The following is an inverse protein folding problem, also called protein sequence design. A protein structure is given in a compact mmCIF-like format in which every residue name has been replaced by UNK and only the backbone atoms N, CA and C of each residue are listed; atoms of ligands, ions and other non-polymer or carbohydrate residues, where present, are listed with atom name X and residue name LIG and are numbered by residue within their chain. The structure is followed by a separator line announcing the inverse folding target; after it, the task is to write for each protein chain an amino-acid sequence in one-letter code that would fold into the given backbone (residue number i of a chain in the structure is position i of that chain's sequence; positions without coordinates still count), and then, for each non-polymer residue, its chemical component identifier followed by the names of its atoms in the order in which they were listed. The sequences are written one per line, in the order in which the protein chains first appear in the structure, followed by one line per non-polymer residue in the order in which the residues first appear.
data_IF_957425985500
#
_entry.id   IF_957425985500
#
_cell.length_a   1.000
_cell.length_b   1.000
_cell.length_c   1.000
_cell.angle_alpha   90.00
_cell.angle_beta   90.00
_cell.angle_gamma   90.00
#
_symmetry.space_group_name_H-M   'P 1'
#
loop_
_entity.id
_entity.type
_entity.pdbx_description
1 polymer ?
#
# COMPACT_ATOMS: atom_id res chain seq x y z
N UNK A 1 -17.29 11.54 -14.05
CA UNK A 1 -16.35 11.69 -12.71
C UNK A 1 -15.86 9.82 -12.32
N UNK A 2 -14.66 10.05 -12.26
CA UNK A 2 -13.95 8.73 -11.81
C UNK A 2 -14.16 8.53 -10.52
N UNK A 3 -14.85 7.48 -9.77
CA UNK A 3 -15.25 7.63 -8.29
C UNK A 3 -14.35 6.09 -8.21
N UNK A 4 -13.40 5.91 -6.78
CA UNK A 4 -13.19 5.01 -6.78
C UNK A 4 -13.49 4.32 -5.41
N UNK A 5 -14.11 3.54 -5.46
CA UNK A 5 -14.60 2.69 -4.38
C UNK A 5 -13.95 1.86 -3.64
N UNK A 6 -13.59 1.85 -2.61
CA UNK A 6 -12.79 1.21 -1.13
C UNK A 6 -13.94 -0.27 -0.51
N UNK A 7 -13.51 -1.05 -1.56
CA UNK A 7 -14.09 -2.11 -0.97
C UNK A 7 -13.64 -2.94 -0.04
N UNK A 8 -12.73 -2.43 1.17
CA UNK A 8 -12.17 -2.91 2.20
C UNK A 8 -13.54 -3.04 3.53
N UNK A 9 -12.89 -4.11 4.55
CA UNK A 9 -13.50 -4.07 5.53
C UNK A 9 -13.09 -2.96 7.00
N UNK A 10 -12.02 -2.36 6.20
CA UNK A 10 -11.34 -1.51 7.08
C UNK A 10 -11.42 -0.04 6.64
N UNK A 11 -11.46 0.98 7.55
CA UNK A 11 -11.62 2.35 6.79
C UNK A 11 -9.85 2.46 6.23
N UNK A 12 -10.25 3.72 4.63
CA UNK A 12 -8.87 4.11 4.19
C UNK A 12 -8.04 4.88 4.67
N UNK A 13 -6.57 4.20 5.07
CA UNK A 13 -6.02 4.69 6.49
C UNK A 13 -4.61 5.18 6.06
N UNK A 14 -4.20 6.12 6.04
CA UNK A 14 -2.52 6.57 5.08
C UNK A 14 -1.66 5.54 6.14
N UNK A 15 -1.21 5.03 5.17
CA UNK A 15 0.61 4.23 5.94
C UNK A 15 0.00 2.79 5.71
N UNK A 16 -1.02 1.99 6.03
CA UNK A 16 -1.57 0.76 6.26
C UNK A 16 -1.11 -0.07 5.16
N UNK A 17 -1.29 0.48 4.14
CA UNK A 17 -0.53 -0.49 2.76
C UNK A 17 -0.96 0.25 1.76
N UNK A 18 0.34 -0.74 0.30
CA UNK A 18 0.34 -0.20 -0.99
C UNK A 18 -0.80 -0.15 -1.87
N UNK A 19 -1.96 -0.50 -1.37
CA UNK A 19 -3.45 -0.10 -1.81
C UNK A 19 -3.66 1.12 -1.88
N UNK A 20 -3.70 1.93 -0.61
CA UNK A 20 -4.09 2.94 -0.30
C UNK A 20 -2.88 4.06 -1.11
N UNK A 21 -2.12 3.92 -1.16
CA UNK A 21 -1.06 4.99 -1.53
C UNK A 21 -1.22 5.05 -2.63
N UNK A 22 -1.33 4.14 -3.40
CA UNK A 22 -1.69 3.87 -4.71
C UNK A 22 -2.81 4.49 -5.44
N UNK A 23 -3.93 3.81 -4.80
CA UNK A 23 -5.06 4.45 -4.87
C UNK A 23 -4.98 6.50 -4.88
N UNK A 24 -4.86 6.81 -3.39
CA UNK A 24 -4.70 7.84 -3.35
C UNK A 24 -3.65 8.93 -4.79
N UNK A 25 -2.80 8.52 -4.79
CA UNK A 25 -1.80 9.03 -5.55
C UNK A 25 -2.36 9.02 -7.13
N UNK A 26 -2.84 8.27 -7.76
CA UNK A 26 -4.20 7.70 -8.79
C UNK A 26 -5.05 9.10 -8.75
N UNK A 27 -5.78 9.04 -7.88
CA UNK A 27 -6.92 10.39 -7.75
C UNK A 27 -6.19 11.78 -7.66
N UNK A 28 -5.12 11.84 -7.12
CA UNK A 28 -4.27 13.46 -6.91
C UNK A 28 -3.99 13.57 -8.25
N UNK A 29 -3.40 12.99 -9.05
CA UNK A 29 -2.39 12.85 -10.13
C UNK A 29 -3.88 13.38 -11.58
N UNK A 30 -5.27 12.50 -11.02
CA UNK A 30 -6.38 12.96 -11.80
C UNK A 30 -7.15 14.20 -11.63
N UNK A 31 -6.86 14.38 -10.57
CA UNK A 31 -7.22 16.31 -10.20
C UNK A 31 -6.38 16.88 -10.63
N UNK A 32 -5.00 16.65 -10.56
CA UNK A 32 -4.00 17.48 -10.97
C UNK A 32 -4.08 17.70 -12.27
N UNK A 33 -4.64 16.85 -12.93
CA UNK A 33 -5.07 16.62 -14.65
C UNK A 33 -6.24 17.96 -15.08
N UNK A 34 -7.03 18.13 -14.18
CA UNK A 34 -8.23 18.61 -14.28
C UNK A 34 -9.77 17.56 -14.16
N UNK A 35 -9.25 16.60 -14.20
CA UNK A 35 -10.48 14.98 -13.85
C UNK A 35 -10.77 14.98 -13.28
N UNK A 36 -12.14 15.09 -12.95
CA UNK A 36 -13.07 14.64 -11.84
C UNK A 36 -13.02 13.16 -11.21
N UNK A 37 -12.06 13.44 -9.92
CA UNK A 37 -12.02 12.18 -9.30
C UNK A 37 -12.41 12.06 -7.96
N UNK A 38 -12.81 10.86 -6.95
CA UNK A 38 -13.29 10.90 -5.71
C UNK A 38 -12.78 9.93 -4.99
N UNK A 39 -12.46 9.03 -3.85
CA UNK A 39 -12.88 8.21 -2.91
C UNK A 39 -14.30 8.01 -2.64
N UNK A 40 -15.01 6.72 -2.66
CA UNK A 40 -15.82 6.60 -2.20
C UNK A 40 -15.63 5.21 -0.85
N UNK A 41 -16.31 5.18 0.01
CA UNK A 41 -16.44 4.20 1.59
C UNK A 41 -17.64 4.05 1.14
N UNK A 42 -17.66 2.80 2.59
CA UNK A 42 -19.01 2.19 2.29
C UNK A 42 -19.37 1.84 4.06
N UNK A 43 -20.33 2.57 4.65
CA UNK A 43 -20.75 1.90 5.72
C UNK A 43 -19.83 2.34 6.71
N UNK A 44 -18.70 2.99 6.57
CA UNK A 44 -17.83 3.79 8.09
C UNK A 44 -18.31 5.33 8.21
N UNK A 45 -19.22 5.74 7.88
CA UNK A 45 -19.61 7.48 7.61
C UNK A 45 -18.52 8.07 7.44
N UNK A 46 -18.21 8.91 8.67
CA UNK A 46 -17.50 9.71 9.30
C UNK A 46 -16.14 9.62 9.17
N UNK A 47 -16.04 8.03 9.97
CA UNK A 47 -15.01 7.20 10.54
C UNK A 47 -14.20 6.65 9.04
N UNK A 48 -14.03 6.93 8.25
CA UNK A 48 -13.69 6.30 6.67
C UNK A 48 -12.38 6.60 6.22
N UNK A 49 -11.25 7.26 6.98
CA UNK A 49 -10.04 7.76 7.19
C UNK A 49 -9.76 9.02 6.28
N UNK A 50 -11.14 9.92 5.89
CA UNK A 50 -10.52 11.05 5.05
C UNK A 50 -9.59 12.28 5.64
N UNK A 51 -9.62 11.92 7.07
CA UNK A 51 -8.45 13.08 7.75
C UNK A 51 -7.35 12.79 7.07
N UNK A 52 -6.91 11.41 7.10
CA UNK A 52 -5.33 11.32 6.25
C UNK A 52 -5.31 12.07 5.42
N UNK A 53 -6.70 12.23 4.36
CA UNK A 53 -6.26 12.69 2.87
C UNK A 53 -7.08 13.48 2.73
N UNK A 54 -7.08 15.11 3.11
CA UNK A 54 -7.67 16.05 3.29
C UNK A 54 -7.38 16.80 1.62
N UNK A 55 -6.85 16.24 1.27
CA UNK A 55 -6.73 17.11 -0.83
C UNK A 55 -7.15 15.97 -1.69
N UNK A 56 -7.99 14.77 -0.83
CA UNK A 56 -8.63 14.23 -1.89
C UNK A 56 -10.37 14.51 -1.53
N UNK A 57 -11.42 14.54 -2.56
CA UNK A 57 -12.82 14.68 -2.26
C UNK A 57 -13.50 12.96 -1.55
N UNK A 58 -14.09 13.13 -0.85
CA UNK A 58 -14.95 11.78 -0.34
C UNK A 58 -16.38 12.15 -0.19
N UNK A 59 -16.65 10.54 -0.66
CA UNK A 59 -18.16 10.50 -0.29
C UNK A 59 -18.49 9.29 -0.15
N UNK A 60 -19.01 9.27 1.40
CA UNK A 60 -19.39 8.04 2.02
C UNK A 60 -20.82 7.54 1.61
N UNK A 61 -20.90 6.60 1.73
CA UNK A 61 -22.47 5.80 1.88
C UNK A 61 -22.79 4.74 2.68
N UNK A 62 -24.23 4.76 3.17
CA UNK A 62 -24.15 3.68 3.82
C UNK A 62 -24.58 2.56 3.27
N UNK A 63 -24.18 1.85 2.02
CA UNK A 63 -24.58 0.68 1.53
C UNK A 63 -24.20 0.93 0.10
N UNK A 64 -24.23 -0.58 -0.64
CA UNK A 64 -23.53 -0.40 -1.80
C UNK A 64 -23.87 0.26 -2.95
N UNK A 65 -25.14 -0.40 -2.36
CA UNK A 65 -26.48 -0.72 -3.57
C UNK A 65 -26.77 0.91 -3.84
N UNK A 66 -26.30 1.87 -3.53
CA UNK A 66 -26.34 3.56 -3.52
C UNK A 66 -25.46 3.66 -4.76
N UNK A 67 -24.48 2.90 -5.08
CA UNK A 67 -23.77 3.01 -5.69
C UNK A 67 -24.61 2.81 -7.46
N UNK A 68 -25.79 2.08 -7.42
CA UNK A 68 -26.18 2.48 -8.77
C UNK A 68 -27.11 3.45 -9.22
N UNK A 69 -26.84 4.66 -8.11
CA UNK A 69 -27.62 5.70 -8.31
C UNK A 69 -26.71 6.65 -9.07
N UNK A 70 -25.31 6.56 -8.85
CA UNK A 70 -24.30 7.52 -9.65
C UNK A 70 -24.32 6.86 -10.82
N UNK A 71 -24.30 8.69 -11.22
CA UNK A 71 -23.93 8.53 -12.90
C UNK A 71 -22.04 8.47 -13.10
N UNK A 72 -21.00 7.70 -12.30
CA UNK A 72 -19.79 7.83 -12.59
C UNK A 72 -19.28 6.66 -13.06
N UNK A 73 -18.03 6.46 -13.40
CA UNK A 73 -16.66 5.41 -13.77
C UNK A 73 -16.72 4.88 -12.69
N UNK A 74 -17.56 3.62 -12.63
CA UNK A 74 -16.79 3.02 -10.79
C UNK A 74 -15.69 2.39 -11.10
N UNK A 75 -14.74 2.39 -10.38
CA UNK A 75 -13.22 1.66 -9.86
C UNK A 75 -13.17 1.02 -8.71
N UNK A 76 -13.68 -0.01 -8.59
CA UNK A 76 -13.86 -0.51 -7.36
C UNK A 76 -11.70 -0.96 -6.94
N UNK A 77 -11.62 -0.93 -5.69
CA UNK A 77 -10.18 -0.93 -5.04
C UNK A 77 -10.35 -2.28 -4.33
N UNK A 78 -9.31 -3.01 -4.66
CA UNK A 78 -9.03 -4.19 -3.68
C UNK A 78 -10.02 -5.44 -4.66
N UNK A 79 -11.32 -5.53 -4.33
CA UNK A 79 -12.19 -6.51 -5.10
C UNK A 79 -13.74 -5.62 -5.35
N UNK A 80 -14.16 -6.41 -6.74
CA UNK A 80 -15.72 -5.78 -6.91
C UNK A 80 -16.38 -5.79 -5.80
N UNK A 81 -17.94 -5.37 -6.17
CA UNK A 81 -18.95 -5.74 -5.53
C UNK A 81 -19.79 -6.05 -5.85
N UNK A 82 -20.51 -6.95 -5.38
CA UNK A 82 -22.15 -7.39 -6.42
C UNK A 82 -22.99 -6.53 -6.28
N UNK A 83 -23.11 -5.24 -7.52
CA UNK A 83 -23.60 -3.92 -7.58
C UNK A 83 -24.09 -3.58 -8.87
N UNK A 84 -25.47 -3.59 -9.69
CA UNK A 84 -25.54 -3.24 -10.99
C UNK A 84 -25.18 -1.62 -10.95
N UNK A 85 -24.30 -1.07 -11.66
CA UNK A 85 -24.01 0.19 -11.79
C UNK A 85 -24.59 0.76 -13.22
N UNK A 86 -24.27 2.05 -13.27
CA UNK A 86 -25.55 2.47 -14.48
C UNK A 86 -24.25 2.52 -16.05
N UNK A 87 -22.90 2.66 -15.40
CA UNK A 87 -21.87 2.04 -16.58
C UNK A 87 -20.96 1.10 -16.33
N UNK A 88 -20.35 0.83 -17.31
CA UNK A 88 -19.36 -0.03 -16.92
C UNK A 88 -18.74 -0.07 -15.43
N UNK A 89 -18.45 -1.10 -14.83
CA UNK A 89 -17.58 -0.61 -13.96
C UNK A 89 -16.16 -1.41 -13.93
N UNK A 90 -15.21 -1.25 -13.20
CA UNK A 90 -13.88 -1.77 -13.54
C UNK A 90 -13.67 -2.22 -11.55
N UNK A 91 -12.47 -2.82 -11.91
CA UNK A 91 -11.92 -3.32 -10.53
C UNK A 91 -10.45 -3.57 -10.23
N UNK A 92 -9.72 -2.53 -9.71
CA UNK A 92 -8.19 -2.84 -9.82
C UNK A 92 -7.68 -4.12 -8.82
N UNK A 93 -7.32 -5.06 -8.81
CA UNK A 93 -6.87 -6.22 -8.03
C UNK A 93 -5.79 -6.14 -7.23
N UNK A 94 -6.05 -5.46 -6.04
CA UNK A 94 -4.89 -5.18 -4.89
C UNK A 94 -4.21 -6.51 -4.47
N UNK A 95 -4.75 -7.31 -4.29
CA UNK A 95 -4.53 -8.79 -3.54
C UNK A 95 -4.86 -10.22 -4.75
N UNK A 96 -4.18 -11.15 -3.95
CA UNK A 96 -4.50 -12.18 -4.61
C UNK A 96 -5.61 -12.84 -4.45
N UNK A 97 -6.02 -13.65 -5.77
CA UNK A 97 -6.93 -14.65 -5.74
C UNK A 97 -7.20 -15.20 -4.41
N UNK A 98 -8.70 -15.38 -3.33
CA UNK A 98 -8.63 -15.95 -2.17
C UNK A 98 -7.92 -17.11 -2.47
N UNK A 99 -7.16 -18.02 -1.12
CA UNK A 99 -6.82 -19.42 -1.59
C UNK A 99 -8.08 -20.30 -0.05
N UNK A 100 -8.41 -21.65 -0.74
CA UNK A 100 -9.35 -22.00 0.27
C UNK A 100 -9.47 -21.60 1.82
N UNK A 101 -8.31 -21.12 2.09
CA UNK A 101 -8.03 -21.22 3.51
C UNK A 101 -8.83 -20.34 3.98
N UNK A 102 -9.36 -18.93 3.08
CA UNK A 102 -10.14 -17.82 3.38
C UNK A 102 -11.67 -17.91 3.21
N UNK A 103 -12.52 -18.51 3.29
CA UNK A 103 -13.69 -18.58 3.23
C UNK A 103 -14.51 -17.14 3.57
N UNK A 104 -13.78 -16.17 3.26
CA UNK A 104 -14.57 -14.29 2.88
C UNK A 104 -15.61 -14.85 1.87
N UNK A 105 -16.73 -14.44 2.35
CA UNK A 105 -17.81 -13.66 1.26
C UNK A 105 -17.89 -12.94 0.24
N UNK A 106 -16.63 -11.92 1.26
CA UNK A 106 -16.61 -11.18 -0.09
C UNK A 106 -15.59 -11.12 -1.69
N UNK A 107 -15.48 -12.59 -1.67
CA UNK A 107 -14.89 -13.54 -2.84
C UNK A 107 -16.16 -14.14 -3.22
N UNK A 108 -17.40 -13.90 -3.75
CA UNK A 108 -18.07 -14.61 -4.60
C UNK A 108 -17.58 -14.42 -5.83
N UNK A 109 -17.40 -15.42 -6.47
CA UNK A 109 -17.02 -15.09 -7.83
C UNK A 109 -17.98 -14.64 -8.51
N UNK A 110 -19.71 -14.91 -8.57
CA UNK A 110 -20.46 -13.47 -9.06
C UNK A 110 -19.91 -12.22 -9.52
N UNK A 111 -19.37 -11.72 -8.33
CA UNK A 111 -18.86 -9.96 -8.22
C UNK A 111 -17.90 -9.69 -9.14
N UNK A 112 -16.91 -11.01 -9.73
CA UNK A 112 -15.79 -10.71 -10.60
C UNK A 112 -16.46 -10.64 -12.47
N UNK A 113 -18.11 -11.10 -12.56
CA UNK A 113 -18.51 -11.44 -13.94
C UNK A 113 -18.77 -9.83 -14.47
N UNK A 114 -19.22 -9.05 -13.79
CA UNK A 114 -19.60 -7.60 -14.33
C UNK A 114 -18.61 -6.58 -14.80
N UNK A 115 -17.41 -6.35 -14.12
CA UNK A 115 -16.49 -5.58 -13.86
C UNK A 115 -15.52 -5.42 -14.82
N UNK A 116 -15.04 -4.77 -15.53
CA UNK A 116 -13.43 -5.00 -16.63
C UNK A 116 -12.43 -4.80 -15.08
N UNK A 117 -11.54 -5.66 -15.29
CA UNK A 117 -10.70 -6.47 -14.18
C UNK A 117 -9.53 -5.86 -14.86
N UNK A 118 -8.74 -4.71 -13.91
CA UNK A 118 -7.38 -4.28 -13.74
C UNK A 118 -6.40 -5.10 -12.96
N UNK A 119 -4.93 -4.84 -13.46
CA UNK A 119 -4.02 -5.48 -12.50
C UNK A 119 -3.20 -4.48 -12.18
N UNK A 120 -2.55 -4.70 -10.79
CA UNK A 120 -1.35 -4.02 -10.49
C UNK A 120 0.11 -4.80 -11.42
N UNK A 121 0.48 -6.14 -11.69
CA UNK A 121 1.08 -6.78 -12.32
C UNK A 121 0.97 -7.65 -13.03
N UNK A 122 1.95 -8.26 -14.12
CA UNK A 122 1.80 -8.90 -15.33
C UNK A 122 1.65 -10.55 -14.07
N UNK A 123 2.20 -10.39 -12.88
CA UNK A 123 2.22 -11.36 -12.53
C UNK A 123 0.42 -11.68 -11.29
N UNK A 124 0.31 -10.73 -11.05
CA UNK A 124 -1.26 -10.40 -10.64
C UNK A 124 -2.21 -10.91 -11.86
N UNK A 125 -2.11 -10.60 -12.77
CA UNK A 125 -3.15 -11.12 -14.25
C UNK A 125 -2.56 -12.53 -14.44
N UNK A 126 -1.57 -13.15 -14.33
CA UNK A 126 -1.20 -14.79 -14.56
C UNK A 126 -2.39 -15.43 -13.47
N UNK A 127 -1.70 -14.83 -11.89
CA UNK A 127 -2.87 -15.64 -11.00
C UNK A 127 -4.21 -15.46 -10.81
N UNK A 128 -4.53 -14.62 -11.37
CA UNK A 128 -6.14 -14.04 -11.24
C UNK A 128 -7.11 -14.83 -12.37
N UNK A 129 -5.94 -14.55 -13.86
CA UNK A 129 -6.32 -15.40 -15.02
C UNK A 129 -7.05 -16.79 -14.84
N UNK A 130 -5.74 -17.44 -13.77
CA UNK A 130 -6.00 -19.28 -13.48
C UNK A 130 -7.09 -19.54 -12.49
N UNK A 131 -7.24 -18.58 -11.41
CA UNK A 131 -8.08 -18.45 -10.73
C UNK A 131 -9.66 -18.42 -11.22
N UNK A 132 -9.78 -17.43 -11.79
CA UNK A 132 -11.14 -16.99 -12.51
C UNK A 132 -11.99 -18.10 -13.70
N UNK A 133 -10.46 -18.99 -14.27
CA UNK A 133 -10.87 -19.70 -15.28
C UNK A 133 -11.56 -19.61 -16.35
N UNK A 134 -11.38 -18.35 -16.53
CA UNK A 134 -11.83 -17.86 -17.99
C UNK A 134 -11.11 -16.95 -18.91
N UNK A 135 -11.61 -17.26 -20.19
CA UNK A 135 -11.22 -16.45 -21.22
C UNK A 135 -11.10 -15.01 -20.98
N UNK A 136 -11.30 -14.69 -19.85
CA UNK A 136 -9.92 -13.32 -19.79
C UNK A 136 -8.88 -12.86 -20.09
N UNK A 137 -9.50 -12.72 -21.71
CA UNK A 137 -8.16 -12.81 -22.87
C UNK A 137 -7.22 -11.18 -22.81
N UNK A 138 -7.67 -10.33 -21.71
CA UNK A 138 -6.96 -9.11 -22.01
C UNK A 138 -7.53 -8.48 -20.12
N UNK A 139 -6.33 -8.76 -19.17
CA UNK A 139 -6.47 -7.84 -17.72
C UNK A 139 -5.22 -6.66 -18.01
N UNK A 140 -5.92 -6.02 -18.19
CA UNK A 140 -5.04 -4.61 -18.33
C UNK A 140 -3.77 -4.42 -17.12
N UNK A 141 -2.96 -4.08 -17.43
CA UNK A 141 -1.83 -3.91 -15.85
C UNK A 141 -1.69 -2.63 -15.58
N UNK A 142 -2.40 -2.31 -14.88
CA UNK A 142 -1.82 -0.48 -14.61
C UNK A 142 -0.43 -0.61 -13.34
N UNK A 143 0.26 -0.17 -13.68
CA UNK A 143 1.30 -0.18 -12.58
C UNK A 143 1.21 0.61 -11.47
N UNK A 144 2.00 0.28 -9.95
CA UNK A 144 2.10 1.21 -9.07
C UNK A 144 3.28 2.02 -9.72
N UNK A 145 3.42 3.43 -8.57
CA UNK A 145 4.23 4.04 -8.98
C UNK A 145 5.17 4.09 -7.46
N UNK A 146 6.20 4.82 -7.62
CA UNK A 146 6.56 5.61 -6.74
C UNK A 146 6.15 7.05 -6.10
N UNK A 147 6.20 7.58 -5.28
CA UNK A 147 5.85 9.13 -4.90
C UNK A 147 7.27 9.89 -5.37
N UNK A 148 7.02 11.03 -5.69
CA UNK A 148 8.46 11.71 -6.36
C UNK A 148 9.17 12.28 -5.62
N UNK A 149 8.53 12.37 -4.13
CA UNK A 149 9.55 12.69 -2.72
C UNK A 149 10.54 11.71 -2.78
N UNK A 150 10.57 10.35 -3.36
CA UNK A 150 11.53 9.21 -3.56
C UNK A 150 12.95 9.40 -4.68
N UNK A 151 12.46 10.28 -5.30
CA UNK A 151 13.51 10.89 -6.26
C UNK A 151 13.69 12.09 -6.02
N UNK A 152 13.34 12.99 -5.64
CA UNK A 152 13.49 14.69 -5.03
C UNK A 152 14.53 14.23 -3.66
N UNK A 153 14.07 13.18 -3.14
CA UNK A 153 15.10 12.87 -2.19
C UNK A 153 16.81 12.98 -2.03
N UNK A 154 16.87 14.21 -1.35
CA UNK A 154 18.24 13.95 -1.21
C UNK A 154 19.53 13.09 -0.62
N UNK A 155 20.44 12.62 -1.14
CA UNK A 155 21.11 11.18 -0.57
C UNK A 155 22.43 12.02 0.01
N UNK A 156 22.24 11.88 2.23
CA UNK A 156 23.52 12.25 2.56
C UNK A 156 24.83 12.01 1.99
N UNK A 157 26.12 12.39 1.71
CA UNK A 157 27.06 11.76 1.37
C UNK A 157 27.63 10.63 2.58
N UNK A 158 28.07 9.51 2.35
CA UNK A 158 28.50 8.71 3.18
C UNK A 158 30.09 9.13 3.24
N UNK A 159 30.64 9.14 4.52
CA UNK A 159 32.44 9.17 4.96
C UNK A 159 32.84 7.64 4.29
N UNK A 160 33.86 8.05 3.82
CA UNK A 160 34.78 6.63 3.42
C UNK A 160 34.71 5.82 4.40
N UNK A 161 34.87 4.27 4.37
CA UNK A 161 35.17 3.32 5.22
C UNK A 161 33.60 3.52 5.98
N UNK A 162 32.97 3.69 6.51
CA UNK A 162 31.79 3.71 6.99
C UNK A 162 30.95 2.66 6.66
N UNK A 163 30.66 1.85 7.90
CA UNK A 163 29.68 0.95 7.65
C UNK A 163 28.71 0.53 6.70
N UNK A 164 28.36 -0.26 5.89
CA UNK A 164 26.81 -0.30 4.88
C UNK A 164 25.79 -0.30 5.51
N UNK A 165 24.61 0.91 5.37
CA UNK A 165 23.38 1.04 5.80
C UNK A 165 22.74 -0.29 4.84
N UNK A 166 21.76 -1.38 5.59
CA UNK A 166 21.05 -2.05 4.91
C UNK A 166 19.69 -1.61 5.67
N UNK A 167 18.73 -1.90 5.12
CA UNK A 167 17.54 -1.45 5.59
C UNK A 167 16.38 -2.30 5.41
N UNK A 168 15.55 -2.91 6.37
CA UNK A 168 14.20 -3.54 6.13
C UNK A 168 13.26 -2.79 6.42
N UNK A 169 12.43 -2.60 5.40
CA UNK A 169 10.49 -1.60 5.17
C UNK A 169 10.05 -2.53 5.00
N UNK A 170 9.61 -3.61 5.79
CA UNK A 170 8.41 -4.45 5.35
C UNK A 170 7.32 -4.21 7.37
N UNK A 171 5.99 -4.73 6.65
CA UNK A 171 5.38 -5.21 7.88
C UNK A 171 6.53 -6.54 8.92
N UNK A 172 6.19 -6.47 10.39
CA UNK A 172 6.78 -7.38 10.72
C UNK A 172 5.82 -8.66 10.90
N UNK A 173 6.12 -9.37 10.00
CA UNK A 173 5.07 -10.83 9.45
C UNK A 173 6.03 -11.79 8.88
N UNK A 174 5.98 -12.85 8.93
CA UNK A 174 6.43 -13.96 8.52
C UNK A 174 6.67 -13.86 6.80
N UNK A 175 5.91 -13.62 6.10
CA UNK A 175 5.38 -13.81 4.76
C UNK A 175 7.10 -12.51 3.78
N UNK A 176 6.65 -11.43 4.59
CA UNK A 176 7.90 -10.51 4.50
C UNK A 176 9.23 -11.13 4.52
N UNK A 177 9.60 -12.18 5.17
CA UNK A 177 10.62 -12.74 5.13
C UNK A 177 11.34 -12.21 6.38
N UNK A 178 11.39 -12.00 7.36
CA UNK A 178 11.84 -11.13 8.40
C UNK A 178 13.22 -12.33 9.18
N UNK A 179 12.55 -13.51 9.24
CA UNK A 179 13.26 -14.55 9.78
C UNK A 179 14.11 -15.69 8.85
N UNK A 180 13.91 -15.13 7.26
CA UNK A 180 14.72 -15.77 6.49
C UNK A 180 15.78 -14.19 6.66
N UNK A 181 15.61 -13.10 6.87
CA UNK A 181 16.42 -11.98 7.03
C UNK A 181 16.86 -12.50 8.49
N UNK A 182 16.89 -12.66 9.49
CA UNK A 182 17.88 -12.79 10.70
C UNK A 182 18.83 -14.27 10.12
N UNK A 183 18.08 -15.33 9.66
CA UNK A 183 18.82 -16.65 9.60
C UNK A 183 20.24 -16.13 8.92
N UNK A 184 20.02 -15.36 7.79
CA UNK A 184 21.00 -14.95 6.70
C UNK A 184 22.46 -13.89 7.05
N UNK A 185 22.11 -13.50 8.36
CA UNK A 185 22.86 -12.67 9.30
C UNK A 185 24.67 -13.52 9.79
N UNK A 186 24.00 -14.94 9.89
CA UNK A 186 24.85 -15.92 10.38
C UNK A 186 25.22 -16.72 9.38
N UNK A 187 25.47 -16.22 7.84
CA UNK A 187 26.61 -16.73 6.93
C UNK A 187 28.19 -15.91 6.88
N UNK A 188 28.98 -16.92 7.08
CA UNK A 188 30.73 -16.23 7.39
C UNK A 188 30.29 -15.12 5.74
N UNK A 189 30.07 -15.18 4.84
CA UNK A 189 30.15 -14.09 3.88
C UNK A 189 29.66 -12.72 4.44
N UNK A 190 28.41 -13.02 5.68
CA UNK A 190 28.29 -11.29 5.96
C UNK A 190 29.35 -11.06 7.47
N UNK A 191 30.05 -12.01 7.71
CA UNK A 191 30.79 -11.92 9.40
C UNK A 191 31.55 -10.35 8.84
N UNK A 192 32.49 -10.09 8.38
CA UNK A 192 33.08 -9.96 8.14
C UNK A 192 32.95 -8.34 7.08
N UNK A 193 31.64 -8.46 6.60
CA UNK A 193 31.37 -7.15 6.07
C UNK A 193 30.73 -6.15 6.94
N UNK A 194 31.38 -4.70 6.86
CA UNK A 194 31.00 -3.87 7.81
C UNK A 194 29.69 -3.32 7.81
N UNK A 195 28.65 -3.57 7.95
CA UNK A 195 27.59 -3.12 7.93
C UNK A 195 26.27 -2.67 9.14
N UNK A 196 25.72 -1.89 9.17
CA UNK A 196 24.22 -2.33 10.05
C UNK A 196 23.08 -2.24 9.45
N UNK A 197 21.90 -2.93 10.08
CA UNK A 197 20.91 -2.99 9.62
C UNK A 197 19.43 -2.16 10.61
N UNK A 198 19.32 -1.79 9.66
CA UNK A 198 17.75 -0.83 10.19
C UNK A 198 16.56 -1.83 9.80
N UNK A 199 15.81 -1.86 10.71
CA UNK A 199 14.78 -2.68 10.66
C UNK A 199 13.37 -1.37 10.93
N UNK A 200 12.28 -1.14 10.26
CA UNK A 200 10.79 -0.41 10.52
C UNK A 200 10.12 -1.43 11.48
N UNK A 201 9.60 -0.91 12.42
CA UNK A 201 8.39 -1.00 13.17
C UNK A 201 6.95 -1.45 12.80
N UNK A 202 7.13 -1.52 11.63
CA UNK A 202 5.83 -1.83 10.72
C UNK A 202 5.37 -3.12 11.43
N UNK A 203 3.83 -3.24 11.39
CA UNK A 203 2.89 -3.92 12.48
C UNK A 203 2.99 -4.86 13.59
N UNK A 204 4.21 -4.14 14.33
CA UNK A 204 4.16 -4.51 15.64
C UNK A 204 3.48 -4.26 16.58
N UNK A 205 2.02 -3.03 16.46
CA UNK A 205 1.07 -3.87 17.10
C UNK A 205 0.33 -4.68 16.86
N UNK A 206 0.37 -6.04 16.04
CA UNK A 206 -0.32 -7.44 15.89
C UNK A 206 0.25 -8.08 17.19
N UNK A 207 0.29 -9.37 17.20
CA UNK A 207 0.78 -10.54 18.29
C UNK A 207 1.82 -10.68 17.29
N UNK A 208 2.20 -11.19 16.21
CA UNK A 208 3.25 -11.66 15.36
C UNK A 208 4.15 -10.84 15.56
N UNK A 209 3.60 -9.39 15.16
CA UNK A 209 4.72 -8.25 14.85
C UNK A 209 5.43 -7.87 16.44
N UNK A 210 4.87 -7.70 17.26
CA UNK A 210 5.03 -7.50 18.66
C UNK A 210 6.38 -8.89 19.26
N UNK A 211 6.47 -10.42 19.18
CA UNK A 211 7.22 -11.26 19.21
C UNK A 211 8.29 -11.03 18.45
N UNK A 212 8.40 -10.79 16.51
CA UNK A 212 9.34 -10.10 15.92
C UNK A 212 10.06 -9.19 16.52
N UNK A 213 9.32 -8.14 16.75
CA UNK A 213 9.75 -6.83 17.54
C UNK A 213 10.93 -7.23 18.68
N UNK A 214 10.78 -8.02 19.46
CA UNK A 214 10.92 -8.44 20.77
C UNK A 214 12.54 -9.02 20.23
N UNK A 215 12.30 -10.14 19.12
CA UNK A 215 13.31 -11.09 18.65
C UNK A 215 14.70 -9.70 18.37
N UNK A 216 13.93 -8.85 17.38
CA UNK A 216 15.11 -8.09 16.75
C UNK A 216 15.50 -6.87 17.75
N UNK A 217 15.05 -6.30 18.48
CA UNK A 217 15.55 -5.21 19.97
C UNK A 217 16.54 -6.52 20.58
N UNK A 218 16.73 -7.71 20.45
CA UNK A 218 17.96 -7.67 21.26
C UNK A 218 19.14 -8.46 20.30
N UNK A 219 19.26 -8.15 18.84
CA UNK A 219 19.97 -8.57 18.04
C UNK A 219 21.08 -7.58 17.97
N UNK A 220 22.31 -7.48 18.00
CA UNK A 220 23.43 -6.64 18.34
C UNK A 220 23.52 -5.74 16.69
N UNK A 221 23.17 -6.29 15.64
CA UNK A 221 23.68 -5.84 14.46
C UNK A 221 22.18 -5.22 13.82
N UNK A 222 21.21 -5.16 14.81
CA UNK A 222 19.81 -4.09 14.36
C UNK A 222 19.53 -2.88 15.31
N UNK A 223 18.90 -2.26 14.35
CA UNK A 223 18.90 -1.23 14.90
C UNK A 223 16.99 -0.73 14.80
N UNK A 224 16.53 -0.73 15.55
CA UNK A 224 14.49 -0.94 15.05
C UNK A 224 14.28 1.09 15.23
N UNK A 225 13.78 0.78 14.14
CA UNK A 225 13.41 2.71 14.34
C UNK A 225 11.75 2.73 14.03
N UNK A 226 11.25 3.72 13.82
CA UNK A 226 9.77 3.90 14.01
C UNK A 226 9.26 3.90 12.41
N UNK A 227 8.16 3.34 11.52
CA UNK A 227 7.70 3.35 10.77
C UNK A 227 7.23 4.48 10.22
N UNK A 228 7.39 4.91 9.35
CA UNK A 228 6.74 6.03 8.55
C UNK A 228 5.87 5.99 7.76
N UNK A 229 5.25 6.85 8.17
CA UNK A 229 3.38 7.13 7.52
C UNK A 229 3.44 7.91 6.06
N UNK A 230 4.00 8.68 5.72
CA UNK A 230 3.95 9.63 4.50
C UNK A 230 5.54 9.02 3.64
N UNK A 231 5.34 9.32 2.14
CA UNK A 231 6.22 9.10 1.41
C UNK A 231 7.84 9.91 1.73
N UNK A 232 7.52 11.17 2.23
CA UNK A 232 8.54 12.46 2.63
C UNK A 232 9.98 11.96 3.28
N UNK A 233 8.86 11.13 4.58
CA UNK A 233 9.62 10.89 5.29
C UNK A 233 10.42 9.36 5.10
N UNK A 234 9.74 8.83 4.52
CA UNK A 234 10.11 7.28 4.27
C UNK A 234 11.48 7.41 3.02
N UNK A 235 11.20 8.31 2.27
CA UNK A 235 12.00 8.82 1.58
C UNK A 235 13.52 8.91 1.99
N UNK A 236 13.15 10.23 3.35
CA UNK A 236 14.67 10.64 3.68
C UNK A 236 15.25 9.37 4.47
N UNK A 237 14.25 8.37 5.12
CA UNK A 237 14.94 7.19 5.50
C UNK A 237 16.10 6.49 4.28
N UNK A 238 14.89 6.00 3.59
CA UNK A 238 15.81 5.32 2.57
C UNK A 238 16.89 5.72 2.08
N UNK A 239 17.17 6.88 1.80
CA UNK A 239 18.02 7.60 1.17
C UNK A 239 19.40 7.58 2.39
N UNK A 240 19.36 7.78 3.26
CA UNK A 240 20.03 7.31 4.41
C UNK A 240 21.09 5.90 3.99
N UNK A 241 19.88 4.70 3.72
CA UNK A 241 20.48 3.76 3.32
C UNK A 241 20.89 3.54 2.19
N UNK A 242 21.96 2.17 2.02
CA UNK A 242 22.73 1.69 0.55
C UNK A 242 21.90 0.48 -0.22
N UNK A 243 21.13 -0.30 0.81
CA UNK A 243 20.92 -1.46 0.17
C UNK A 243 19.09 -1.53 1.14
N UNK A 244 18.32 -1.86 0.46
CA UNK A 244 17.29 -2.52 1.16
C UNK A 244 16.62 -3.75 0.49
N UNK A 245 16.29 -4.68 1.61
CA UNK A 245 16.22 -6.06 1.46
C UNK A 245 14.75 -6.32 1.95
N UNK A 246 14.27 -7.07 0.75
CA UNK A 246 13.10 -7.39 0.71
C UNK A 246 12.86 -8.99 0.47
N UNK A 247 12.88 -10.05 1.13
CA UNK A 247 13.35 -11.14 1.36
C UNK A 247 12.12 -12.11 1.63
N UNK A 248 10.95 -11.09 0.66
CA UNK A 248 9.54 -12.18 1.12
C UNK A 248 9.49 -13.36 0.53
N UNK A 249 8.43 -14.45 1.18
CA UNK A 249 8.70 -15.59 0.89
C UNK A 249 7.54 -15.96 0.32
N UNK A 250 7.35 -17.12 -0.01
CA UNK A 250 6.39 -17.82 -1.42
C UNK A 250 5.38 -18.89 -0.41
N UNK A 251 5.34 -19.01 0.68
CA UNK A 251 4.75 -20.21 1.26
C UNK A 251 3.22 -19.55 1.24
N UNK A 252 2.93 -18.91 2.36
CA UNK A 252 1.70 -18.22 2.09
C UNK A 252 0.95 -16.95 1.50
N UNK A 253 1.78 -16.05 1.04
CA UNK A 253 1.47 -14.87 0.48
C UNK A 253 2.66 -14.31 -0.44
N UNK A 254 2.29 -14.56 -2.02
CA UNK A 254 3.03 -13.52 -3.02
C UNK A 254 3.05 -11.87 -3.28
N UNK A 255 3.94 -11.18 -3.24
CA UNK A 255 3.81 -9.80 -3.36
C UNK A 255 3.55 -10.37 -5.06
N UNK A 256 2.36 -8.90 -4.55
CA UNK A 256 1.86 -8.60 -6.22
C UNK A 256 2.66 -7.80 -7.06
N UNK A 257 3.22 -7.16 -6.23
CA UNK A 257 4.50 -6.26 -7.13
C UNK A 257 5.31 -5.50 -6.52
N UNK A 258 5.49 -5.00 -5.39
CA UNK A 258 6.51 -4.81 -4.13
C UNK A 258 6.52 -3.18 -4.39
N UNK A 259 5.99 -2.36 -3.99
CA UNK A 259 5.99 -1.04 -3.99
C UNK A 259 7.44 -0.05 -3.68
N UNK A 260 7.78 -1.05 -2.27
CA UNK A 260 8.86 -0.89 -1.50
C UNK A 260 10.29 -1.24 -2.89
N UNK A 261 10.07 -1.49 -3.33
CA UNK A 261 11.19 -1.63 -4.39
C UNK A 261 11.88 -1.06 -5.55
N UNK A 262 10.56 -0.34 -5.58
CA UNK A 262 11.16 0.72 -7.21
C UNK A 262 11.07 2.12 -6.05
N UNK A 263 10.34 2.05 -4.82
CA UNK A 263 10.60 3.49 -3.88
C UNK A 263 11.80 3.26 -3.80
N UNK A 264 12.91 2.67 -3.37
CA UNK A 264 14.04 2.05 -2.46
C UNK A 264 15.07 2.44 -4.03
N UNK A 265 14.49 2.21 -5.26
CA UNK A 265 15.49 2.52 -6.30
C UNK A 265 15.72 4.02 -7.04
N UNK A 266 14.33 4.15 -6.71
CA UNK A 266 13.69 5.96 -6.84
C UNK A 266 15.10 7.32 -5.79
N UNK A 267 14.86 6.36 -4.75
CA UNK A 267 15.85 6.79 -3.26
C UNK A 267 16.88 6.92 -3.71
N UNK A 268 17.28 5.88 -4.74
CA UNK A 268 18.84 5.39 -4.82
C UNK A 268 19.41 4.26 -4.31
N UNK A 269 18.78 3.62 -3.53
CA UNK A 269 19.19 2.27 -2.99
C UNK A 269 19.30 0.73 -3.78
N UNK A 270 20.29 0.07 -3.26
CA UNK A 270 19.71 -1.19 -4.46
C UNK A 270 19.13 -1.96 -3.49
N UNK A 271 18.40 -2.74 -3.88
CA UNK A 271 17.44 -3.98 -3.54
C UNK A 271 17.77 -5.19 -3.53
N UNK A 272 17.91 -5.95 -2.25
CA UNK A 272 18.09 -7.50 -2.77
C UNK A 272 16.60 -7.98 -2.70
N UNK A 273 16.18 -8.23 -3.70
CA UNK A 273 14.72 -8.78 -3.39
C UNK A 273 14.47 -10.49 -3.92
N UNK A 274 13.59 -11.16 -2.83
CA UNK A 274 12.74 -12.82 -3.18
C UNK A 274 12.49 -12.42 -4.83
N UNK A 275 12.73 -13.43 -5.69
CA UNK A 275 12.48 -13.69 -7.24
C UNK A 275 10.78 -14.59 -6.72
N UNK A 276 10.05 -13.40 -5.60
CA UNK A 276 8.53 -14.12 -5.21
C UNK A 276 7.42 -12.59 -6.05
N UNK A 277 6.50 -13.78 -6.70
CA UNK A 277 5.18 -12.53 -6.88
C UNK A 277 5.70 -11.77 -8.24
N UNK A 278 5.66 -10.75 -7.97
CA UNK A 278 5.13 -9.52 -8.67
C UNK A 278 7.01 -8.94 -8.81
N UNK A 279 7.69 -9.00 -7.73
CA UNK A 279 9.22 -8.20 -7.30
C UNK A 279 9.76 -8.32 -8.60
N UNK A 280 10.31 -9.95 -9.45
CA UNK A 280 10.86 -9.31 -10.60
C UNK A 280 10.14 -8.16 -11.78
N UNK A 281 9.19 -7.69 -11.41
CA UNK A 281 8.87 -6.56 -12.19
C UNK A 281 9.34 -5.11 -12.33
N UNK A 282 9.43 -5.21 -10.76
CA UNK A 282 10.09 -3.93 -10.15
C UNK A 282 11.35 -3.58 -10.98
N UNK A 283 12.53 -4.82 -11.22
CA UNK A 283 13.63 -4.17 -11.85
C UNK A 283 13.83 -3.04 -12.68
N UNK A 284 14.45 -1.81 -11.78
CA UNK A 284 14.73 -0.99 -12.94
C UNK A 284 16.20 -0.89 -13.15
N UNK A 285 17.13 -1.75 -12.84
CA UNK A 285 18.42 -2.27 -12.82
C UNK A 285 19.19 -1.67 -11.24
N UNK A 286 18.27 -1.39 -10.57
CA UNK A 286 18.89 -2.00 -8.64
C UNK A 286 18.62 -3.26 -8.36
N UNK A 287 18.15 -3.86 -8.81
CA UNK A 287 17.63 -5.26 -7.65
C UNK A 287 18.35 -6.22 -7.93
N UNK A 288 19.06 -6.98 -7.34
CA UNK A 288 19.44 -8.39 -6.92
C UNK A 288 18.32 -8.91 -6.69
N UNK A 289 17.85 -10.26 -7.26
CA UNK A 289 16.90 -11.28 -7.12
C UNK A 289 17.49 -12.59 -6.79
N UNK A 290 16.74 -12.46 -5.55
CA UNK A 290 17.62 -14.06 -4.93
C UNK A 290 16.49 -15.09 -5.09
N UNK A 291 16.63 -16.45 -4.68
CA UNK A 291 15.68 -17.63 -4.13
C UNK A 291 14.68 -17.35 -3.29
N UNK A 292 13.71 -17.45 -3.53
CA UNK A 292 12.84 -17.43 -2.05
C UNK A 292 13.29 -18.12 -0.64
N UNK A 293 13.32 -18.18 0.56
CA UNK A 293 13.09 -18.97 1.96
C UNK A 293 14.63 -19.30 1.63
N UNK A 294 15.38 -18.91 0.89
CA UNK A 294 16.97 -18.84 1.01
C UNK A 294 17.98 -18.02 1.86
N UNK A 295 18.10 -17.94 3.20
CA UNK A 295 19.36 -17.36 3.66
C UNK A 295 20.50 -17.20 3.21
N UNK A 296 21.50 -18.47 3.04
CA UNK A 296 22.32 -18.09 2.17
C UNK A 296 22.58 -17.26 1.16
N UNK A 297 21.69 -17.73 0.13
CA UNK A 297 21.33 -16.18 -0.99
C UNK A 297 20.88 -15.35 -0.54
N UNK A 298 20.09 -14.97 0.27
CA UNK A 298 19.73 -13.62 1.06
C UNK A 298 21.29 -13.31 1.11
N UNK A 299 21.98 -13.55 2.14
CA UNK A 299 23.43 -12.86 2.51
C UNK A 299 24.40 -12.82 1.20
N UNK A 300 24.61 -13.95 0.47
CA UNK A 300 24.73 -13.07 -0.79
C UNK A 300 24.73 -12.56 -1.32
N UNK A 301 23.41 -11.95 -2.00
CA UNK A 301 22.65 -11.02 -2.02
C UNK A 301 22.90 -9.58 -1.60
N UNK A 302 22.71 -9.66 -0.32
CA UNK A 302 23.54 -8.26 0.61
C UNK A 302 24.71 -8.12 0.35
N UNK A 303 25.97 -8.95 0.49
CA UNK A 303 27.16 -8.69 0.08
C UNK A 303 27.60 -7.95 -0.79
N UNK A 304 27.07 -8.65 -2.15
CA UNK A 304 26.86 -8.63 -3.86
C UNK A 304 26.56 -7.39 -3.79
N UNK A 305 25.23 -6.74 -3.14
CA UNK A 305 24.63 -5.11 -3.36
C UNK A 305 25.57 -4.22 -2.48
N UNK A 306 26.13 -4.88 -1.19
CA UNK A 306 26.79 -3.96 -0.26
C UNK A 306 28.40 -3.23 -1.09
N UNK A 307 28.80 -4.37 -1.76
CA UNK A 307 30.34 -4.17 -2.33
C UNK A 307 30.03 -3.04 -3.58
N UNK A 308 28.68 -3.43 -4.01
CA UNK A 308 28.53 -2.36 -5.08
C UNK A 308 27.85 -1.03 -4.77
N UNK A 309 27.81 -0.82 -3.41
CA UNK A 309 27.38 0.21 -3.17
C UNK A 309 26.13 0.74 -3.56
N UNK A 310 25.11 2.18 -3.05
CA UNK A 310 24.33 2.93 -3.97
C UNK A 310 24.43 2.67 -5.52
N UNK A 311 23.10 3.52 -5.91
CA UNK A 311 22.95 3.01 -7.61
C UNK A 311 23.83 4.92 -7.63
N UNK A 312 24.27 4.69 -8.66
CA UNK A 312 24.74 6.34 -9.11
C UNK A 312 23.96 7.46 -9.57
N UNK A 313 24.42 7.95 -9.48
CA UNK A 313 23.27 9.55 -10.09
C UNK A 313 22.71 9.41 -11.49
N UNK A 314 23.48 8.37 -12.29
CA UNK A 314 23.01 8.18 -13.73
C UNK A 314 22.11 6.96 -12.90
N UNK A 315 22.16 6.00 -13.21
CA UNK A 315 21.27 4.85 -12.50
C UNK A 315 20.08 5.15 -11.97
N UNK A 316 19.83 6.40 -10.39
CA UNK A 316 19.06 6.39 -10.02
C UNK A 316 17.77 7.44 -11.14
N UNK A 317 18.28 8.30 -11.58
CA UNK A 317 18.01 9.66 -12.67
C UNK A 317 17.15 8.17 -13.58
N UNK A 318 17.69 7.32 -13.81
CA UNK A 318 17.10 6.18 -15.04
C UNK A 318 16.27 5.09 -14.20
N UNK A 319 15.99 4.89 -12.92
CA UNK A 319 15.25 4.21 -12.43
C UNK A 319 14.01 5.51 -12.19
N UNK A 320 14.36 6.95 -11.39
CA UNK A 320 13.06 7.11 -11.03
C UNK A 320 12.20 7.77 -12.68
N UNK A 321 12.66 7.25 -14.10
CA UNK A 321 11.71 7.75 -15.34
C UNK A 321 10.75 6.44 -15.26
N UNK A 322 10.83 5.46 -14.30
CA UNK A 322 9.92 4.54 -14.54
C UNK A 322 9.20 4.49 -13.43
N UNK A 323 7.82 3.81 -13.41
CA UNK A 323 6.90 3.63 -12.53
C UNK A 323 6.71 5.27 -11.55
N UNK A 324 6.51 6.11 -12.48
CA UNK A 324 5.82 7.26 -12.24
C UNK A 324 4.05 7.17 -11.83
N UNK A 325 3.79 8.04 -11.53
CA UNK A 325 1.83 8.12 -11.23
C UNK A 325 1.61 8.41 -12.81
N UNK A 326 2.46 9.63 -13.14
CA UNK A 326 1.72 9.65 -14.48
C UNK A 326 1.68 8.74 -15.24
N UNK A 327 2.84 7.89 -15.54
CA UNK A 327 2.57 6.90 -16.43
C UNK A 327 1.38 5.63 -15.89
N UNK A 328 1.30 5.66 -14.21
CA UNK A 328 0.40 4.58 -14.21
C UNK A 328 -1.21 5.36 -14.08
N UNK A 329 -1.33 6.41 -14.15
CA UNK A 329 -3.29 7.02 -14.29
C UNK A 329 -2.79 7.09 -16.36
N UNK A 330 -1.76 7.36 -17.05
CA UNK A 330 -2.03 7.11 -18.00
C UNK A 330 -2.53 5.47 -18.76
N UNK A 331 -1.69 4.36 -18.08
CA UNK A 331 -2.51 3.33 -17.94
C UNK A 331 -3.94 3.16 -17.49
N UNK A 332 -4.09 3.67 -16.32
CA UNK A 332 -5.20 3.61 -16.16
C UNK A 332 -6.46 4.16 -16.91
N UNK A 333 -6.16 5.96 -17.43
CA UNK A 333 -7.01 6.08 -18.34
C UNK A 333 -7.30 5.26 -19.42
N UNK A 334 -6.43 4.45 -20.24
CA UNK A 334 -6.18 3.78 -21.47
C UNK A 334 -7.50 2.55 -21.34
N UNK A 335 -7.23 1.85 -19.72
CA UNK A 335 -7.70 0.28 -19.37
C UNK A 335 -9.67 1.02 -18.88
N UNK A 336 -9.21 2.26 -18.34
CA UNK A 336 -11.06 2.43 -18.57
C UNK A 336 -11.88 3.28 -19.85
N UNK A 337 -10.33 3.05 -20.81
CA UNK A 337 -11.54 3.27 -22.45
C UNK A 337 -11.65 5.17 -22.69
N UNK A 338 -10.38 6.01 -21.73
CA UNK A 338 -10.33 7.36 -21.62
C UNK A 338 -9.09 7.68 -22.38
N UNK A 339 -8.45 7.47 -23.63
CA UNK A 339 -7.34 7.66 -24.31
C UNK A 339 -7.28 9.50 -24.42
N UNK A 340 -8.22 10.10 -24.89
CA UNK A 340 -8.29 11.23 -24.97
C UNK A 340 -7.60 12.28 -24.03
N UNK A 341 -7.81 11.61 -22.44
CA UNK A 341 -7.46 12.55 -21.66
C UNK A 341 -5.77 11.71 -20.98
N UNK A 342 -5.09 11.22 -21.76
CA UNK A 342 -4.01 10.56 -21.87
C UNK A 342 -3.06 11.56 -22.66
N UNK A 343 -3.26 12.91 -23.36
CA UNK A 343 -2.52 13.23 -24.73
C UNK A 343 -2.67 14.93 -23.66
N UNK A 344 -3.19 15.01 -22.67
CA UNK A 344 -3.19 15.87 -22.34
C UNK A 344 -1.95 16.44 -21.33
N UNK A 345 -0.91 16.85 -21.35
CA UNK A 345 0.31 17.45 -21.33
C UNK A 345 0.48 18.65 -20.23
N UNK A 346 -0.58 19.32 -20.41
CA UNK A 346 -0.67 20.16 -19.15
C UNK A 346 -2.02 20.07 -18.48
N UNK A 347 -1.73 20.66 -17.32
CA UNK A 347 -3.10 20.97 -16.23
C UNK A 347 -3.37 22.47 -17.08
N UNK A 348 -4.79 22.14 -16.97
CA UNK A 348 -5.53 23.75 -17.81
C UNK A 348 -5.90 24.13 -16.86
N UNK A 349 -6.52 23.69 -15.41
CA UNK A 349 -6.67 24.70 -14.39
C UNK A 349 -6.55 23.83 -12.71
N UNK A 350 -6.49 23.95 -12.08
CA UNK A 350 -6.92 22.81 -10.70
C UNK A 350 -8.50 23.57 -10.52
N UNK A 351 -9.41 22.51 -10.58
CA UNK A 351 -10.43 22.41 -10.58
C UNK A 351 -10.55 22.67 -8.81
N UNK A 352 -11.23 23.42 -8.21
CA UNK A 352 -11.47 23.53 -7.15
C UNK A 352 -12.77 22.72 -6.66
N UNK A 353 -12.73 21.61 -5.30
CA UNK A 353 -13.92 20.98 -4.94
C UNK A 353 -14.78 22.05 -4.79
N UNK A 354 -16.11 21.45 -5.82
CA UNK A 354 -17.28 22.68 -5.06
C UNK A 354 -17.95 23.24 -6.57
N UNK A 355 -16.61 23.19 -7.46
CA UNK A 355 -17.12 23.76 -9.30
C UNK A 355 -17.90 23.12 -9.79
N UNK A 356 -18.52 23.77 -11.28
CA UNK A 356 -19.65 23.27 -12.07
C UNK A 356 -19.01 22.12 -12.49
N UNK A 357 -18.05 21.14 -12.47
CA UNK A 357 -17.80 20.19 -12.75
C UNK A 357 -18.27 18.94 -11.48
N UNK A 358 -18.77 19.22 -10.28
CA UNK A 358 -19.40 17.93 -9.54
C UNK A 358 -20.96 18.38 -9.54
N UNK A 359 -21.79 18.18 -10.43
CA UNK A 359 -22.77 18.81 -10.15
C UNK A 359 -23.85 17.87 -9.44
N UNK A 360 -23.46 16.69 -9.38
CA UNK A 360 -24.09 15.36 -8.40
C UNK A 360 -23.62 15.33 -7.19
N UNK A 361 -23.34 16.24 -6.78
CA UNK A 361 -22.60 16.61 -5.08
C UNK A 361 -24.13 17.24 -4.74
N UNK A 362 -24.67 17.75 -5.49
CA UNK A 362 -26.28 18.88 -5.08
C UNK A 362 -27.01 16.92 -4.86
N UNK A 363 -26.87 16.44 -5.41
CA UNK A 363 -28.14 15.43 -5.12
C UNK A 363 -27.59 14.53 -3.56
N UNK A 364 -26.47 14.57 -3.43
CA UNK A 364 -26.04 14.44 -2.09
C UNK A 364 -26.46 15.92 -0.94
N UNK A 365 -27.20 16.44 -1.04
CA UNK A 365 -27.33 17.71 -0.12
C UNK A 365 -25.90 18.89 -0.41
N UNK A 366 -25.01 18.32 -0.98
CA UNK A 366 -23.49 19.13 -1.01
C UNK A 366 -23.89 20.51 -2.34
N UNK A 367 -23.77 21.48 -2.07
CA UNK A 367 -23.33 22.52 -3.02
C UNK A 367 -22.13 22.67 -3.80
N UNK A 368 -22.50 22.67 -5.03
CA UNK A 368 -21.39 22.71 -6.31
C UNK A 368 -20.78 23.41 -6.01
N UNK A 369 -21.10 24.56 -5.63
CA UNK A 369 -20.46 26.16 -5.10
C UNK A 369 -19.75 26.21 -3.33
N UNK A 370 -20.06 25.62 -2.36
CA UNK A 370 -19.66 25.50 -1.01
C UNK A 370 -18.18 25.25 -1.51
N UNK A 371 -17.24 26.09 -0.88
CA UNK A 371 -15.93 24.96 -0.28
C UNK A 371 -15.98 23.88 0.47
N UNK A 372 -15.63 22.92 -0.24
CA UNK A 372 -15.86 21.65 0.46
C UNK A 372 -14.89 21.85 1.94
N UNK A 373 -15.87 22.41 3.18
CA UNK A 373 -15.66 22.23 4.26
C UNK A 373 -15.08 21.22 4.67
N UNK A 374 -13.91 20.71 4.66
CA UNK A 374 -13.04 19.51 5.41
C UNK A 374 -13.14 19.93 6.52
N UNK A 375 -13.94 19.96 7.33
CA UNK A 375 -14.19 20.29 8.96
C UNK A 375 -15.53 20.87 8.66
N UNK A 376 -16.39 20.41 8.95
CA UNK A 376 -17.59 21.17 9.62
C UNK A 376 -17.12 20.91 11.42
N UNK A 377 -17.12 22.00 11.83
CA UNK A 377 -17.47 22.10 13.71
C UNK A 377 -17.97 20.86 13.99
N UNK A 378 -17.65 20.22 14.62
CA UNK A 378 -18.30 19.27 15.08
C UNK A 378 -18.66 19.98 16.55
N UNK A 379 -20.01 20.45 16.34
CA UNK A 379 -20.45 20.88 17.94
C UNK A 379 -20.52 19.55 19.21
N UNK A 380 -19.70 19.47 20.19
CA UNK A 380 -18.93 18.95 21.38
C UNK A 380 -20.68 17.79 21.95
N UNK A 381 -20.62 16.69 21.17
CA UNK A 381 -21.99 15.98 21.43
C UNK A 381 -21.20 15.49 22.95
N UNK A 382 -22.04 16.23 23.82
CA UNK A 382 -21.98 15.69 25.44
C UNK A 382 -21.77 14.04 25.65
N UNK A 383 -20.79 13.34 25.49
CA UNK A 383 -21.18 11.85 26.70
C UNK A 383 -21.31 12.13 27.63
N UNK A 384 -22.57 11.70 28.08
CA UNK A 384 -22.72 11.74 29.57
C UNK A 384 -22.34 10.44 29.80
N UNK A 385 -21.61 10.36 30.51
CA UNK A 385 -20.83 9.08 30.99
C UNK A 385 -22.26 8.37 32.56
N UNK A 386 -22.70 7.56 31.14
CA UNK A 386 -23.48 6.26 32.28
C UNK A 386 -23.01 5.76 32.82
N UNK A 387 -21.80 5.39 33.94
CA UNK A 387 -20.63 4.97 35.36
C UNK A 387 -21.73 4.79 36.00
N UNK A 388 -22.38 4.23 36.34
CA UNK A 388 -22.24 4.03 37.99
C UNK A 388 -23.40 2.12 37.58
N UNK A 389 -23.18 1.46 38.67
CA UNK A 389 -23.69 0.37 39.07
C UNK A 389 -24.10 -0.86 38.60
N UNK A 390 -22.95 -1.66 38.64
CA UNK A 390 -22.69 -3.20 39.11
C UNK A 390 -21.49 -3.69 39.63
N UNK A 391 -20.94 -3.23 40.90
CA UNK A 391 -20.03 -3.90 41.23
C UNK A 391 -19.74 -3.57 42.62
N UNK A 392 -20.96 -4.55 43.10
CA UNK A 392 -20.49 -4.74 44.69
C UNK A 392 -21.55 -6.09 44.70
N UNK A 393 -20.97 -7.28 44.47
CA UNK A 393 -21.66 -8.47 44.86
C UNK A 393 -20.73 -9.57 44.28
N UNK A 394 -19.45 -9.18 44.80
CA UNK A 394 -18.51 -10.93 44.71
C UNK A 394 -17.40 -10.50 45.82
N UNK A 395 -17.65 -10.36 46.88
CA UNK A 395 -16.45 -10.61 47.74
C UNK A 395 -17.51 -11.06 49.34
N UNK A 396 -17.77 -12.60 49.19
CA UNK A 396 -17.56 -13.26 50.32
C UNK A 396 -17.78 -14.40 49.98
N UNK A 397 -17.16 -15.43 49.74
CA UNK A 397 -17.50 -17.19 50.16
C UNK A 397 -15.79 -17.70 49.90
N UNK A 398 -14.93 -17.46 50.58
CA UNK A 398 -13.61 -18.56 50.62
C UNK A 398 -13.27 -18.53 51.61
N UNK A 399 -13.62 -19.00 53.12
CA UNK A 399 -13.06 -19.23 54.19
C UNK A 399 -13.67 -20.32 54.53
N UNK A 400 -12.95 -21.75 54.96
CA UNK A 400 -12.83 -23.14 55.45
C UNK A 400 -13.13 -24.64 54.21
N UNK A 401 -12.28 -24.92 54.82
CA UNK A 401 -11.97 -26.14 54.52
C UNK A 401 -10.68 -26.55 54.11
N UNK A 402 -9.61 -26.43 55.01
CA UNK A 402 -8.78 -27.31 55.52
C UNK A 402 -8.50 -28.21 56.29
N UNK A 403 -7.70 -29.25 55.93
CA UNK A 403 -7.70 -30.67 56.56
C UNK A 403 -8.56 -31.82 56.11
N UNK A 404 -7.69 -32.51 55.33
CA UNK A 404 -7.71 -33.83 55.77
C UNK A 404 -6.86 -34.65 54.24
#
# INVERSE_FOLDING_TARGET
MISFVWSSKYPFIAGSGGSETYTAGQIRELLRRGIPARMITIGFGENDGREDFPDIPFLALDNKEQLAELDDTIVYVIYPLEVKTKHQAYAILHCPPPTYQHGDPLYKRAAFEGPRLITASKFAAGIWRRYLKANFAKMPTVYPFADEAFSKVERPERPKHSPAKVLFAGRLIADKGIYTLLASLQFEMLKDVPFRLTVTDAGSNTEEGSIILNMLKTHPKITVVKARKNAQEMAKLMAKHDVVVMPSTNIFWQELFGMVSIESQHAGCRVVASRSGGLPETNIGGVTLIQPDNPKALAAGIAKAIAAGPLSARQRKAASSRFTVQASVDSLLKALGHPEYVRSKRPTHIHKPGSRLFPHLRHFGLSADAPLQLGMELSPVSVRSEATSSAKSARRTVASAGKK
#
